data_IF_889629874490
#
_entry.id   IF_889629874490
#
_cell.length_a   1.000
_cell.length_b   1.000
_cell.length_c   1.000
_cell.angle_alpha   90.00
_cell.angle_beta   90.00
_cell.angle_gamma   90.00
#
_symmetry.space_group_name_H-M   'P 1'
#
loop_
_entity.id
_entity.type
_entity.pdbx_description
1 polymer ?
#
# COMPACT_ATOMS: atom_id res chain seq x y z
N UNK A 1 33.07 15.38 8.23
CA UNK A 1 32.09 16.81 8.41
C UNK A 1 30.52 16.19 8.52
N UNK A 2 30.27 15.17 8.21
CA UNK A 2 28.99 14.64 8.80
C UNK A 2 28.72 14.25 10.15
N UNK A 3 30.02 13.49 11.05
CA UNK A 3 29.63 13.04 12.39
C UNK A 3 29.82 14.33 13.32
N UNK A 4 30.32 15.54 12.68
CA UNK A 4 30.24 16.54 13.60
C UNK A 4 28.65 17.27 13.39
N UNK A 5 28.11 17.13 12.02
CA UNK A 5 26.97 17.64 11.88
C UNK A 5 25.87 16.72 12.66
N UNK A 6 26.11 15.75 12.91
CA UNK A 6 25.32 14.34 13.55
C UNK A 6 25.16 14.65 15.12
N UNK A 7 26.21 15.46 15.55
CA UNK A 7 25.87 15.61 17.08
C UNK A 7 25.26 17.16 17.12
N UNK A 8 25.71 17.89 16.30
CA UNK A 8 24.90 19.48 16.34
C UNK A 8 23.77 19.06 16.62
N UNK A 9 23.06 18.07 15.25
CA UNK A 9 21.59 18.02 14.91
C UNK A 9 20.89 17.04 16.21
N UNK A 10 21.71 16.55 16.96
CA UNK A 10 21.52 15.27 18.38
C UNK A 10 21.37 16.34 19.61
N UNK A 11 20.87 17.80 19.33
CA UNK A 11 20.78 18.06 20.22
C UNK A 11 19.63 19.10 20.76
N UNK A 12 18.80 18.27 21.86
CA UNK A 12 17.49 18.56 22.70
C UNK A 12 17.21 19.59 23.21
N UNK A 13 16.25 20.20 22.87
CA UNK A 13 15.82 21.69 23.74
C UNK A 13 15.36 21.04 24.76
N UNK A 14 16.07 21.52 26.32
CA UNK A 14 15.62 21.24 27.75
C UNK A 14 14.63 22.16 28.26
N UNK A 15 14.51 23.09 27.05
CA UNK A 15 13.50 24.36 27.34
C UNK A 15 12.22 24.42 27.40
N UNK A 16 11.15 23.21 28.14
CA UNK A 16 10.03 23.26 28.09
C UNK A 16 8.83 24.04 27.26
N UNK A 17 9.03 25.35 27.35
CA UNK A 17 8.18 25.82 25.87
C UNK A 17 8.70 26.40 24.79
N UNK A 18 9.86 25.66 24.16
CA UNK A 18 10.37 25.26 23.06
C UNK A 18 9.93 23.69 23.20
N UNK A 19 10.02 22.93 23.19
CA UNK A 19 9.43 21.49 23.41
C UNK A 19 7.73 21.32 23.30
N UNK A 20 7.17 22.24 24.16
CA UNK A 20 5.77 21.91 23.84
C UNK A 20 5.08 22.66 22.49
N UNK A 21 5.95 23.94 22.33
CA UNK A 21 5.72 24.03 20.65
C UNK A 21 6.28 23.08 19.89
N UNK A 22 7.20 22.43 19.96
CA UNK A 22 7.76 21.57 19.08
C UNK A 22 6.83 20.30 19.17
N UNK A 23 6.11 20.41 20.30
CA UNK A 23 5.02 18.68 20.15
C UNK A 23 4.00 19.14 19.32
N UNK A 24 3.29 20.85 19.72
CA UNK A 24 2.48 20.66 18.93
C UNK A 24 2.25 21.16 17.53
N UNK A 25 3.45 21.46 16.77
CA UNK A 25 3.66 21.59 15.70
C UNK A 25 3.88 19.84 15.27
N UNK A 26 4.63 19.09 15.63
CA UNK A 26 4.57 17.58 15.50
C UNK A 26 3.18 16.76 15.14
N UNK A 27 2.21 17.52 16.35
CA UNK A 27 1.20 16.77 16.37
C UNK A 27 0.04 17.09 15.10
N UNK A 28 0.40 19.04 15.07
CA UNK A 28 -0.35 19.14 14.02
C UNK A 28 -0.12 18.58 12.56
N UNK A 29 1.24 18.17 12.25
CA UNK A 29 2.07 17.87 11.06
C UNK A 29 1.49 16.17 10.96
N UNK A 30 0.77 14.98 12.33
CA UNK A 30 0.40 14.04 12.28
C UNK A 30 -0.86 14.11 11.53
N UNK A 31 -2.06 15.00 12.37
CA UNK A 31 -3.18 15.03 11.93
C UNK A 31 -3.32 15.39 10.92
N UNK A 32 -2.56 16.07 10.49
CA UNK A 32 -2.84 16.41 8.44
C UNK A 32 -2.38 15.13 7.38
N UNK A 33 -1.14 14.37 7.77
CA UNK A 33 -1.09 13.52 6.77
C UNK A 33 -1.95 11.96 7.21
N UNK A 34 -2.51 12.45 8.33
CA UNK A 34 -3.31 11.46 8.75
C UNK A 34 -4.31 11.22 8.10
N UNK A 35 -5.55 12.88 8.23
CA UNK A 35 -6.71 13.24 7.30
C UNK A 35 -6.35 12.99 5.74
N UNK A 36 -5.29 13.23 4.99
CA UNK A 36 -4.92 12.83 3.30
C UNK A 36 -4.88 11.35 3.48
N UNK A 37 -3.91 10.56 4.55
CA UNK A 37 -4.04 9.43 4.22
C UNK A 37 -5.67 8.70 4.32
N UNK A 38 -6.49 9.08 5.55
CA UNK A 38 -8.15 8.29 5.09
C UNK A 38 -8.82 8.99 4.12
N UNK A 39 -8.38 10.19 3.50
CA UNK A 39 -9.20 10.46 2.16
C UNK A 39 -8.73 9.72 0.69
N UNK A 40 -7.47 9.59 1.00
CA UNK A 40 -6.97 8.95 0.02
C UNK A 40 -7.22 7.08 -0.02
N UNK A 41 -7.65 6.76 1.05
CA UNK A 41 -7.74 5.20 1.42
C UNK A 41 -9.42 5.62 0.64
N UNK A 42 -10.49 6.42 1.30
CA UNK A 42 -11.51 6.26 0.64
C UNK A 42 -11.85 6.36 -0.80
N UNK A 43 -11.12 7.13 -1.40
CA UNK A 43 -10.85 7.33 -3.14
C UNK A 43 -10.10 6.31 -3.28
N UNK A 44 -9.75 4.99 -2.95
CA UNK A 44 -9.14 4.07 -3.34
C UNK A 44 -10.16 2.82 -2.85
N UNK A 45 -10.89 2.56 -2.03
CA UNK A 45 -11.89 1.84 -1.80
C UNK A 45 -12.91 2.17 -2.60
N UNK A 46 -13.26 3.33 -3.15
CA UNK A 46 -14.57 3.82 -4.08
C UNK A 46 -14.14 3.29 -5.21
N UNK A 47 -12.73 3.62 -5.67
CA UNK A 47 -11.97 2.65 -6.98
C UNK A 47 -12.29 1.85 -7.53
N UNK A 48 -11.72 0.99 -6.21
CA UNK A 48 -12.02 -0.38 -6.07
C UNK A 48 -12.77 -1.32 -5.77
N UNK A 49 -14.05 -0.79 -5.83
CA UNK A 49 -15.39 -1.42 -5.17
C UNK A 49 -16.10 -2.33 -5.91
N UNK A 50 -15.99 -3.27 -5.73
CA UNK A 50 -16.28 -4.44 -6.44
C UNK A 50 -15.67 -5.21 -7.66
N UNK A 51 -14.04 -4.53 -7.63
CA UNK A 51 -12.91 -5.71 -8.26
C UNK A 51 -12.63 -6.64 -7.49
N UNK A 52 -12.51 -6.65 -6.28
CA UNK A 52 -11.44 -7.54 -5.64
C UNK A 52 -12.79 -8.25 -4.56
N UNK A 53 -12.43 -9.52 -4.73
CA UNK A 53 -13.35 -10.65 -3.93
C UNK A 53 -12.40 -11.19 -2.92
N UNK A 54 -12.17 -11.06 -1.64
CA UNK A 54 -10.68 -11.25 -0.75
C UNK A 54 -12.03 -12.98 -0.34
N UNK A 55 -10.94 -14.15 -0.75
CA UNK A 55 -11.07 -14.88 0.13
C UNK A 55 -10.33 -15.44 1.00
N UNK A 56 -9.77 -16.17 2.33
CA UNK A 56 -9.40 -16.54 2.88
C UNK A 56 -9.30 -18.09 3.85
N UNK A 57 -8.24 -18.69 3.93
CA UNK A 57 -7.87 -19.75 3.70
C UNK A 57 -7.50 -19.94 5.24
N UNK A 58 -8.44 -20.38 6.35
CA UNK A 58 -7.58 -20.90 7.90
C UNK A 58 -8.01 -22.48 7.72
N UNK A 59 -6.80 -22.58 8.74
CA UNK A 59 -6.37 -24.17 9.09
C UNK A 59 -7.70 -25.00 9.31
N UNK A 60 -8.87 -24.22 9.76
CA UNK A 60 -10.46 -24.42 9.79
C UNK A 60 -10.88 -24.59 8.35
N UNK A 61 -11.15 -24.18 7.99
CA UNK A 61 -11.89 -23.88 6.66
C UNK A 61 -10.67 -24.78 5.09
N UNK A 62 -9.57 -25.55 6.03
CA UNK A 62 -8.84 -26.52 4.64
C UNK A 62 -9.52 -27.27 3.84
N UNK A 63 -10.26 -28.24 4.56
CA UNK A 63 -10.67 -29.10 4.28
C UNK A 63 -12.86 -28.87 3.58
N UNK A 64 -12.75 -27.62 3.37
CA UNK A 64 -14.12 -26.91 3.41
C UNK A 64 -13.94 -27.12 1.27
N UNK A 65 -15.04 -27.60 1.17
CA UNK A 65 -15.17 -27.48 -0.85
C UNK A 65 -15.07 -26.85 -1.31
N UNK A 66 -14.71 -25.28 -0.91
CA UNK A 66 -14.51 -24.24 -1.40
C UNK A 66 -14.09 -23.06 -0.60
N UNK A 67 -13.52 -22.09 -0.91
CA UNK A 67 -12.91 -21.02 -0.38
C UNK A 67 -13.93 -19.83 0.29
N UNK A 68 -13.94 -19.96 1.39
CA UNK A 68 -14.78 -18.67 2.36
C UNK A 68 -14.30 -17.27 2.32
N UNK A 69 -15.37 -16.77 2.19
CA UNK A 69 -14.96 -14.91 1.93
C UNK A 69 -14.22 -14.51 2.92
N UNK A 70 -13.35 -13.85 2.85
CA UNK A 70 -12.44 -13.46 4.50
C UNK A 70 -13.96 -12.21 5.24
N UNK A 71 -15.29 -11.80 4.48
CA UNK A 71 -16.15 -11.18 5.13
C UNK A 71 -16.35 -11.70 6.20
N UNK A 72 -16.63 -12.94 5.85
CA UNK A 72 -17.43 -14.26 6.98
C UNK A 72 -16.69 -15.02 8.00
N UNK A 73 -15.12 -14.69 7.87
CA UNK A 73 -14.29 -14.95 9.69
C UNK A 73 -13.91 -14.15 10.23
N UNK A 74 -14.25 -13.97 11.46
CA UNK A 74 -13.83 -13.05 12.50
C UNK A 74 -12.48 -13.14 12.10
N UNK A 75 -12.10 -11.74 12.95
CA UNK A 75 -10.98 -11.38 13.33
C UNK A 75 -9.87 -12.08 14.04
N UNK A 76 -10.48 -13.38 15.23
CA UNK A 76 -9.95 -14.58 15.74
C UNK A 76 -9.43 -14.96 14.82
N UNK A 77 -10.86 -16.11 13.83
CA UNK A 77 -10.43 -17.05 12.96
C UNK A 77 -9.24 -16.50 11.38
N UNK A 78 -9.17 -15.56 11.17
CA UNK A 78 -8.75 -14.64 10.30
C UNK A 78 -7.09 -14.89 11.00
N UNK A 79 -6.72 -14.35 12.03
CA UNK A 79 -5.56 -14.18 13.26
C UNK A 79 -4.94 -15.27 13.30
N UNK A 80 -5.96 -16.31 13.92
CA UNK A 80 -5.22 -17.32 14.44
C UNK A 80 -4.85 -16.59 16.10
N UNK A 81 -5.23 -15.50 16.34
CA UNK A 81 -4.39 -14.85 17.76
C UNK A 81 -6.17 -14.89 18.68
N UNK A 82 -6.14 -15.23 19.82
CA UNK A 82 -7.10 -14.47 20.90
C UNK A 82 -7.23 -13.51 20.92
N UNK A 83 -7.73 -12.38 20.44
CA UNK A 83 -7.68 -10.88 20.52
C UNK A 83 -8.53 -10.63 21.93
N UNK A 84 -7.95 -9.33 22.20
CA UNK A 84 -8.86 -8.74 23.28
C UNK A 84 -10.38 -8.70 22.29
N UNK A 85 -11.53 -9.30 22.98
CA UNK A 85 -12.72 -8.64 22.48
C UNK A 85 -12.60 -7.22 21.74
N UNK A 86 -13.30 -7.13 20.88
CA UNK A 86 -13.32 -5.71 19.59
C UNK A 86 -14.25 -4.60 20.91
N UNK A 87 -13.35 -3.90 21.79
CA UNK A 87 -13.65 -3.02 22.00
C UNK A 87 -13.76 -2.00 20.75
N UNK A 88 -14.83 -1.22 20.96
CA UNK A 88 -15.63 -0.56 19.72
C UNK A 88 -14.20 0.37 18.95
N UNK A 89 -14.24 -0.32 17.47
CA UNK A 89 -12.06 0.24 17.32
C UNK A 89 -13.05 1.66 17.09
N UNK A 90 -12.01 2.69 17.15
CA UNK A 90 -12.38 4.02 16.64
C UNK A 90 -12.55 4.17 15.25
N UNK A 91 -13.62 4.66 15.08
CA UNK A 91 -13.78 5.32 13.73
C UNK A 91 -12.27 5.23 12.74
N UNK A 92 -11.59 6.47 13.33
CA UNK A 92 -10.27 6.99 12.66
C UNK A 92 -9.43 5.66 12.54
N UNK A 93 -9.64 4.83 13.52
CA UNK A 93 -8.36 4.12 13.40
C UNK A 93 -8.62 2.67 12.10
N UNK A 94 -9.97 2.38 12.30
CA UNK A 94 -10.62 1.34 10.52
C UNK A 94 -10.23 2.10 9.64
N UNK A 95 -10.85 3.69 9.51
CA UNK A 95 -10.61 4.39 8.36
C UNK A 95 -8.93 4.05 8.07
N UNK A 96 -7.67 3.83 8.87
CA UNK A 96 -6.30 3.98 8.75
C UNK A 96 -5.86 2.40 7.83
N UNK A 97 -6.96 1.54 8.26
CA UNK A 97 -6.78 -0.12 7.37
C UNK A 97 -6.75 0.47 5.96
N UNK A 98 -5.42 -0.83 5.50
CA UNK A 98 -5.13 -0.49 3.93
C UNK A 98 -6.20 -0.98 3.73
N UNK A 99 -6.95 -0.27 1.95
CA UNK A 99 -8.37 -0.68 1.49
C UNK A 99 -8.09 -2.08 1.01
N UNK A 100 -9.46 -2.95 1.34
CA UNK A 100 -9.25 -4.18 0.98
C UNK A 100 -7.95 -5.11 2.05
N UNK A 101 -7.65 -4.70 2.58
CA UNK A 101 -6.42 -5.18 3.76
C UNK A 101 -5.19 -5.38 2.60
N UNK A 102 -5.13 -4.90 1.66
CA UNK A 102 -3.63 -4.92 0.93
C UNK A 102 -2.51 -4.03 1.56
N UNK A 103 -1.84 -4.68 1.66
CA UNK A 103 -0.62 -3.76 1.99
C UNK A 103 0.08 -3.31 0.67
N UNK A 104 0.47 -2.00 0.99
CA UNK A 104 1.03 -1.55 -0.88
C UNK A 104 2.12 -1.85 -1.68
N UNK A 105 2.68 -3.16 -1.01
CA UNK A 105 3.29 -4.07 -1.82
C UNK A 105 2.36 -4.70 -2.74
N UNK A 106 1.77 -5.97 -1.49
CA UNK A 106 0.84 -6.50 -2.53
C UNK A 106 -0.50 -6.10 -3.35
N UNK A 107 -0.87 -4.96 -3.46
CA UNK A 107 -1.55 -4.03 -4.13
C UNK A 107 -0.09 -3.86 -5.81
N UNK A 108 0.73 -3.17 -5.52
CA UNK A 108 1.62 -2.60 -6.53
C UNK A 108 1.92 -3.82 -7.39
N UNK A 109 2.07 -4.97 -6.71
CA UNK A 109 2.00 -6.67 -7.16
C UNK A 109 0.81 -7.09 -7.81
N UNK A 110 -0.43 -6.20 -7.94
CA UNK A 110 -1.37 -6.97 -8.61
C UNK A 110 -1.55 -5.97 -10.00
N UNK A 111 -1.28 -4.78 -9.45
CA UNK A 111 -0.72 -3.86 -10.90
C UNK A 111 -0.14 -3.83 -11.77
N UNK A 112 1.33 -4.34 -10.90
CA UNK A 112 2.43 -4.82 -12.29
C UNK A 112 1.81 -6.42 -13.27
N UNK A 113 0.92 -7.40 -12.36
CA UNK A 113 0.59 -8.39 -13.18
C UNK A 113 -0.34 -7.91 -14.35
N UNK A 114 -1.34 -6.48 -13.61
CA UNK A 114 -2.25 -6.31 -14.88
C UNK A 114 -1.65 -6.09 -16.13
N UNK A 115 -0.34 -5.20 -15.95
CA UNK A 115 0.35 -4.59 -16.81
C UNK A 115 1.02 -5.37 -17.20
N UNK A 116 1.28 -6.56 -17.18
CA UNK A 116 1.85 -7.51 -17.46
C UNK A 116 1.05 -8.61 -18.73
N UNK A 117 -0.25 -8.95 -18.18
CA UNK A 117 -1.37 -9.21 -18.86
C UNK A 117 -1.73 -8.43 -20.05
N UNK A 118 -1.77 -6.87 -19.83
CA UNK A 118 -2.28 -6.13 -20.67
C UNK A 118 -0.97 -5.95 -21.99
N UNK A 119 0.12 -6.06 -21.24
CA UNK A 119 1.38 -6.45 -22.60
C UNK A 119 1.07 -7.86 -23.42
N UNK A 120 1.00 -8.43 -22.90
CA UNK A 120 0.87 -9.83 -23.68
C UNK A 120 -0.19 -10.05 -24.30
N UNK A 121 -1.41 -9.35 -23.85
CA UNK A 121 -2.73 -9.19 -24.72
C UNK A 121 -2.72 -8.13 -25.60
N UNK A 122 -1.92 -7.18 -25.70
CA UNK A 122 -2.05 -5.90 -26.96
C UNK A 122 -0.58 -6.91 -27.73
N UNK A 123 -0.50 -7.02 -29.07
CA UNK A 123 0.07 -7.39 -30.20
C UNK A 123 0.85 -6.94 -30.19
N UNK A 124 2.34 -6.73 -29.66
CA UNK A 124 3.54 -6.29 -29.31
C UNK A 124 4.08 -5.77 -30.89
N UNK A 125 4.15 -4.86 -31.43
CA UNK A 125 5.66 -5.11 -32.48
C UNK A 125 6.40 -5.19 -31.79
N UNK A 126 7.58 -6.38 -32.25
CA UNK A 126 9.29 -6.30 -32.33
C UNK A 126 9.56 -4.99 -31.64
N UNK A 127 9.99 -4.66 -30.40
CA UNK A 127 11.53 -3.48 -30.31
C UNK A 127 12.37 -4.51 -30.16
N UNK A 128 13.18 -4.49 -31.63
CA UNK A 128 14.41 -4.13 -31.59
C UNK A 128 14.86 -3.21 -30.81
N UNK A 129 15.64 -4.18 -29.16
CA UNK A 129 16.79 -3.12 -28.55
C UNK A 129 18.17 -3.67 -29.44
N UNK A 130 18.73 -3.96 -30.76
CA UNK A 130 19.78 -4.48 -30.95
C UNK A 130 19.92 -3.80 -32.32
N UNK A 131 20.84 -2.63 -32.19
CA UNK A 131 22.07 -2.49 -32.78
C UNK A 131 21.32 -1.62 -34.49
N UNK A 132 22.06 -0.09 -34.18
CA UNK A 132 22.71 0.19 -35.32
C UNK A 132 22.19 1.32 -36.26
N UNK A 133 22.96 2.37 -36.81
CA UNK A 133 22.04 3.50 -37.51
C UNK A 133 21.72 2.75 -38.47
N UNK A 134 20.39 3.16 -39.32
CA UNK A 134 19.31 2.90 -40.61
C UNK A 134 20.74 2.91 -41.73
N UNK A 135 20.82 1.78 -42.11
CA UNK A 135 21.49 1.89 -43.66
C UNK A 135 20.69 2.42 -44.51
N UNK A 136 21.08 3.98 -45.45
CA UNK A 136 20.15 4.50 -46.30
C UNK A 136 19.55 3.25 -47.41
N UNK A 137 18.27 3.80 -48.14
CA UNK A 137 17.29 3.21 -49.28
C UNK A 137 18.66 3.00 -50.58
N UNK A 138 18.71 1.93 -50.92
CA UNK A 138 19.49 1.35 -52.38
C UNK A 138 18.18 1.71 -53.37
N UNK A 139 18.68 2.73 -54.07
CA UNK A 139 17.96 2.64 -55.15
C UNK A 139 17.98 1.93 -56.42
N UNK A 140 17.25 1.47 -57.15
CA UNK A 140 17.07 0.76 -58.50
C UNK A 140 17.47 -0.39 -58.42
N UNK A 141 16.43 -1.49 -59.16
CA UNK A 141 16.08 -1.30 -60.86
C UNK A 141 14.65 -1.88 -60.82
#
# INVERSE_FOLDING_TARGET
ADAKRRIDENTVSINRAKREQELKDLEARREVRKQETIERFAKTRESEKGLFTVYALTQDNVHAPGLTLKSDLSLEETSGMIGKKPEEEDPEIKALEYPHTFDPFKRETIHILEDLIAIQAAPQKPVDISGGPAAPPQAGR
#
